data_IF_678516795652
#
_entry.id   IF_678516795652
#
_cell.length_a   1.000
_cell.length_b   1.000
_cell.length_c   1.000
_cell.angle_alpha   90.00
_cell.angle_beta   90.00
_cell.angle_gamma   90.00
#
_symmetry.space_group_name_H-M   'P 1'
#
loop_
_entity.id
_entity.type
_entity.pdbx_description
1 polymer ?
#
# COMPACT_ATOMS: atom_id res chain seq x y z
N UNK A 1 3.97 10.81 -9.12
CA UNK A 1 3.98 10.99 -11.06
C UNK A 1 2.31 10.35 -11.56
N UNK A 2 2.14 9.30 -11.32
CA UNK A 2 0.81 9.00 -11.10
C UNK A 2 -0.70 9.99 -11.42
N UNK A 3 -0.55 10.15 -9.82
CA UNK A 3 -1.62 11.95 -9.49
C UNK A 3 -1.72 12.57 -10.30
N UNK A 4 -0.23 13.07 -10.14
CA UNK A 4 0.02 14.34 -10.94
C UNK A 4 -0.39 13.99 -13.14
N UNK A 5 -0.46 13.05 -13.59
CA UNK A 5 -0.98 12.91 -14.70
C UNK A 5 -2.30 12.21 -14.86
N UNK A 6 -2.78 11.82 -13.67
CA UNK A 6 -4.24 11.83 -14.16
C UNK A 6 -5.14 13.34 -14.24
N UNK A 7 -4.44 14.22 -13.02
CA UNK A 7 -5.15 15.40 -13.16
C UNK A 7 -4.83 15.91 -14.24
N UNK A 8 -3.43 15.67 -14.93
CA UNK A 8 -3.09 16.66 -15.95
C UNK A 8 -4.43 15.97 -17.39
N UNK A 9 -4.06 14.79 -17.06
CA UNK A 9 -5.07 14.41 -18.40
C UNK A 9 -6.72 14.23 -18.35
N UNK A 10 -7.28 14.95 -16.82
CA UNK A 10 -8.54 14.96 -17.19
C UNK A 10 -8.77 16.93 -16.96
N UNK A 11 -7.77 17.41 -17.20
CA UNK A 11 -7.80 18.85 -17.23
C UNK A 11 -7.99 19.26 -19.03
N UNK A 12 -6.76 18.38 -19.59
CA UNK A 12 -6.57 18.19 -20.90
C UNK A 12 -7.95 17.62 -21.58
N UNK A 13 -8.61 17.09 -21.10
CA UNK A 13 -9.36 16.14 -21.84
C UNK A 13 -10.52 16.74 -21.56
N UNK A 14 -10.80 17.52 -20.43
CA UNK A 14 -12.10 19.11 -20.32
C UNK A 14 -12.10 20.08 -20.96
N UNK A 15 -10.88 20.97 -21.19
CA UNK A 15 -10.07 21.72 -22.51
C UNK A 15 -10.19 21.06 -24.32
N UNK A 16 -10.29 19.64 -24.29
CA UNK A 16 -10.17 19.16 -25.72
C UNK A 16 -11.54 18.96 -25.92
N UNK A 17 -12.51 18.91 -25.10
CA UNK A 17 -13.93 18.52 -25.10
C UNK A 17 -14.86 19.85 -25.34
N UNK A 18 -14.21 21.09 -24.77
CA UNK A 18 -15.07 22.47 -25.21
C UNK A 18 -14.27 22.75 -26.46
N UNK A 19 -12.98 22.23 -27.00
CA UNK A 19 -12.49 22.98 -27.90
C UNK A 19 -12.97 22.48 -29.19
N UNK A 20 -13.97 21.27 -29.60
CA UNK A 20 -14.27 20.82 -30.33
C UNK A 20 -13.36 19.72 -30.95
N UNK A 21 -11.79 19.34 -30.66
CA UNK A 21 -10.75 18.86 -31.18
C UNK A 21 -10.86 17.34 -30.35
N UNK A 22 -10.99 16.57 -30.96
CA UNK A 22 -11.48 14.63 -30.45
C UNK A 22 -9.80 14.17 -30.89
N UNK A 23 -8.70 14.79 -30.08
CA UNK A 23 -7.94 13.53 -30.13
C UNK A 23 -7.10 13.39 -28.94
N UNK A 24 -7.29 12.18 -27.84
CA UNK A 24 -7.12 11.89 -26.77
C UNK A 24 -6.40 10.37 -27.06
N UNK A 25 -4.96 10.45 -26.83
CA UNK A 25 -4.61 8.80 -27.39
C UNK A 25 -4.90 8.16 -26.05
N UNK A 26 -5.24 8.19 -25.16
CA UNK A 26 -5.22 7.18 -23.73
C UNK A 26 -7.02 6.73 -24.00
N UNK A 27 -7.50 5.78 -23.99
CA UNK A 27 -8.09 5.47 -23.92
C UNK A 27 -8.83 5.44 -22.55
N UNK A 28 -10.37 5.46 -22.30
CA UNK A 28 -10.77 5.88 -21.11
C UNK A 28 -11.02 4.36 -20.23
N UNK A 29 -10.46 3.33 -20.97
CA UNK A 29 -10.21 2.38 -20.37
C UNK A 29 -9.10 1.77 -19.51
N UNK A 30 -7.81 2.30 -20.42
CA UNK A 30 -6.93 2.72 -19.83
C UNK A 30 -6.29 3.47 -18.62
N UNK A 31 -7.40 4.81 -18.41
CA UNK A 31 -7.15 5.80 -17.53
C UNK A 31 -8.29 5.10 -16.15
N UNK A 32 -9.11 4.41 -16.56
CA UNK A 32 -9.87 3.15 -15.35
C UNK A 32 -8.49 2.35 -14.54
N UNK A 33 -8.17 1.67 -15.94
CA UNK A 33 -6.71 0.98 -15.07
C UNK A 33 -6.08 1.54 -14.17
N UNK A 34 -5.16 2.96 -14.54
CA UNK A 34 -4.56 3.95 -13.88
C UNK A 34 -5.20 4.07 -12.74
N UNK A 35 -6.42 4.27 -12.46
CA UNK A 35 -7.03 4.82 -11.11
C UNK A 35 -7.46 3.67 -10.08
N UNK A 36 -7.46 2.45 -10.91
CA UNK A 36 -7.63 1.35 -9.84
C UNK A 36 -6.22 0.93 -9.12
N UNK A 37 -5.20 1.04 -10.60
CA UNK A 37 -3.78 0.84 -9.80
C UNK A 37 -3.15 2.00 -8.83
N UNK A 38 -3.77 3.51 -9.04
CA UNK A 38 -3.35 4.32 -8.22
C UNK A 38 -3.96 4.30 -6.53
N UNK A 39 -5.07 3.35 -6.26
CA UNK A 39 -6.16 3.08 -5.49
C UNK A 39 -5.21 1.80 -4.57
N UNK A 40 -4.82 0.61 -5.29
CA UNK A 40 -3.84 0.06 -5.11
C UNK A 40 -3.01 0.23 -4.56
N UNK A 41 -2.00 1.33 -4.99
CA UNK A 41 -1.14 1.81 -4.50
C UNK A 41 -0.46 2.65 -3.23
N UNK A 42 -2.30 3.21 -3.27
CA UNK A 42 -2.68 4.35 -2.22
C UNK A 42 -1.85 3.76 -0.63
N UNK A 43 -2.26 2.46 -0.18
CA UNK A 43 -1.92 2.57 1.23
C UNK A 43 -0.23 2.15 1.46
N UNK A 44 0.06 2.15 0.19
CA UNK A 44 1.96 2.27 0.30
C UNK A 44 2.74 3.31 0.11
N UNK A 45 1.98 4.22 -0.19
CA UNK A 45 2.32 5.75 -0.43
C UNK A 45 1.90 6.03 0.97
N UNK A 46 1.13 6.10 1.52
CA UNK A 46 0.51 6.65 2.90
C UNK A 46 1.57 5.86 3.93
N UNK A 47 1.87 4.80 3.71
CA UNK A 47 2.87 4.22 4.66
C UNK A 47 4.22 4.71 4.33
N UNK A 48 5.06 4.85 3.65
CA UNK A 48 6.02 5.89 2.77
C UNK A 48 6.08 7.06 3.63
N UNK A 49 4.67 7.78 3.01
CA UNK A 49 4.81 9.06 3.81
C UNK A 49 4.92 9.03 5.48
N UNK A 50 3.92 8.20 6.08
CA UNK A 50 4.27 7.96 7.92
C UNK A 50 5.59 7.93 8.03
N UNK A 51 6.20 6.66 6.92
CA UNK A 51 8.31 6.39 7.93
C UNK A 51 8.72 7.43 7.65
N UNK A 52 8.51 8.25 6.28
CA UNK A 52 9.91 9.30 5.91
C UNK A 52 9.26 10.78 6.22
N UNK A 53 8.65 11.00 6.77
CA UNK A 53 7.65 12.66 7.35
C UNK A 53 8.02 13.18 8.96
N UNK A 54 7.96 11.64 9.82
CA UNK A 54 8.24 11.68 10.82
C UNK A 54 9.13 12.17 11.80
N UNK A 55 9.69 13.56 12.24
CA UNK A 55 11.17 13.58 12.28
C UNK A 55 11.55 12.83 13.83
N UNK A 56 11.09 11.50 14.36
CA UNK A 56 11.07 10.51 15.01
C UNK A 56 10.57 9.40 14.59
N UNK A 57 10.84 8.70 13.19
CA UNK A 57 9.55 7.71 12.81
C UNK A 57 9.93 6.84 14.14
N UNK A 58 9.18 6.13 14.72
CA UNK A 58 9.19 4.76 16.12
C UNK A 58 9.27 3.96 15.05
N UNK A 59 10.70 3.37 15.52
CA UNK A 59 10.80 1.80 15.02
C UNK A 59 9.69 0.74 15.15
N UNK A 60 8.98 1.47 16.03
CA UNK A 60 8.06 0.19 16.65
C UNK A 60 6.68 0.04 15.34
N UNK A 61 6.45 1.15 14.56
CA UNK A 61 5.53 1.58 13.62
C UNK A 61 5.67 0.11 12.32
N UNK A 62 6.91 -0.27 12.47
CA UNK A 62 7.74 -0.83 11.00
C UNK A 62 7.05 -1.95 10.60
N UNK A 63 7.21 -2.70 11.82
CA UNK A 63 6.31 -4.47 11.90
C UNK A 63 4.92 -4.12 11.94
N UNK A 64 3.98 -2.99 12.45
CA UNK A 64 2.67 -3.02 11.87
C UNK A 64 2.42 -2.57 11.02
N UNK A 65 2.94 -1.54 10.40
CA UNK A 65 2.80 -0.95 8.64
C UNK A 65 2.84 -2.17 7.73
N UNK A 66 3.99 -2.80 7.86
CA UNK A 66 4.70 -3.81 7.33
C UNK A 66 3.68 -5.08 7.01
N UNK A 67 3.03 -5.45 7.86
CA UNK A 67 2.04 -6.09 8.23
C UNK A 67 0.26 -5.66 7.20
N UNK A 68 0.09 -4.61 7.52
CA UNK A 68 -0.79 -4.07 7.13
C UNK A 68 -0.77 -3.83 5.45
N UNK A 69 0.86 -3.78 5.23
CA UNK A 69 0.79 -3.11 3.26
C UNK A 69 0.52 -5.21 2.81
N UNK A 70 0.97 -6.12 3.57
CA UNK A 70 0.41 -7.61 3.25
C UNK A 70 -0.80 -7.93 2.98
N UNK A 71 -1.39 -7.43 3.88
CA UNK A 71 -3.11 -7.21 4.18
C UNK A 71 -3.87 -6.82 2.85
N UNK A 72 -3.37 -5.94 2.87
CA UNK A 72 -3.89 -5.34 2.03
C UNK A 72 -3.66 -5.18 0.36
N UNK A 73 -2.03 -6.21 0.23
CA UNK A 73 -1.76 -6.02 -0.83
C UNK A 73 -2.57 -7.44 -1.59
N UNK A 74 -3.12 -8.64 0.02
CA UNK A 74 -3.98 -9.47 -0.52
C UNK A 74 -5.10 -9.41 -0.84
N UNK A 75 -5.74 -8.64 -0.41
CA UNK A 75 -6.94 -7.88 -0.77
C UNK A 75 -7.36 -7.78 -2.11
N UNK A 76 -6.20 -7.32 -3.37
CA UNK A 76 -6.76 -6.87 -4.23
C UNK A 76 -6.06 -8.24 -5.15
N UNK A 77 -7.06 -8.99 -5.62
CA UNK A 77 -7.00 -9.88 -6.64
C UNK A 77 -6.75 -9.66 -7.88
N UNK A 78 -6.01 -8.77 -8.24
CA UNK A 78 -5.69 -8.63 -9.84
C UNK A 78 -4.08 -9.09 -10.00
N UNK A 79 -3.25 -9.79 -10.82
CA UNK A 79 -1.88 -9.40 -11.27
C UNK A 79 -1.12 -8.94 -10.54
N UNK A 80 -1.62 -7.43 -10.83
CA UNK A 80 -0.70 -6.03 -10.22
C UNK A 80 -0.67 -6.58 -8.69
N UNK A 81 -1.80 -6.28 -7.62
CA UNK A 81 -2.38 -6.77 -6.63
C UNK A 81 -1.56 -8.13 -5.90
N UNK A 82 -1.30 -9.30 -6.69
CA UNK A 82 -0.45 -10.74 -6.47
C UNK A 82 1.30 -10.02 -7.11
N UNK A 83 1.46 -9.57 -7.50
CA UNK A 83 3.02 -9.08 -8.12
C UNK A 83 3.34 -8.18 -6.63
N UNK A 84 2.78 -7.13 -6.33
CA UNK A 84 2.48 -6.03 -5.16
C UNK A 84 2.54 -6.83 -3.87
N UNK A 85 2.33 -7.79 -3.47
CA UNK A 85 1.95 -8.52 -2.37
C UNK A 85 3.06 -9.43 -1.88
N UNK A 86 3.63 -9.96 -3.21
CA UNK A 86 5.02 -10.61 -3.57
C UNK A 86 6.33 -9.93 -2.54
N UNK A 87 6.42 -8.20 -3.37
CA UNK A 87 7.10 -7.86 -2.73
C UNK A 87 7.94 -7.44 -1.04
N UNK A 88 6.59 -7.03 -0.19
CA UNK A 88 6.69 -6.79 1.12
C UNK A 88 6.83 -8.34 2.03
N UNK A 89 6.37 -9.04 1.37
CA UNK A 89 6.26 -10.34 2.02
C UNK A 89 8.02 -11.06 1.13
N UNK A 90 8.50 -10.59 0.44
CA UNK A 90 10.02 -11.48 0.42
C UNK A 90 11.12 -10.38 0.71
N UNK A 91 10.49 -9.01 0.57
CA UNK A 91 11.46 -7.71 1.24
C UNK A 91 11.74 -7.91 2.70
N UNK A 92 10.43 -7.95 3.43
CA UNK A 92 10.58 -8.04 4.80
C UNK A 92 10.19 -9.53 5.58
N UNK A 93 10.47 -10.97 5.23
CA UNK A 93 10.72 -11.80 5.08
C UNK A 93 11.15 -12.16 7.19
N UNK A 94 12.70 -11.76 7.31
CA UNK A 94 12.67 -11.93 8.51
C UNK A 94 12.55 -10.39 9.15
N UNK A 95 11.06 -9.67 9.46
CA UNK A 95 11.00 -8.79 9.87
C UNK A 95 10.57 -8.83 11.25
N UNK A 96 9.73 -10.71 11.23
CA UNK A 96 9.05 -11.17 12.72
C UNK A 96 10.33 -11.95 12.79
N UNK A 97 11.49 -12.16 12.59
CA UNK A 97 12.65 -12.63 13.26
C UNK A 97 13.48 -11.87 13.83
N UNK A 98 12.90 -9.75 13.86
CA UNK A 98 13.89 -8.98 13.95
C UNK A 98 13.75 -8.67 15.53
N UNK A 99 14.85 -8.83 16.71
CA UNK A 99 13.63 -9.24 17.50
C UNK A 99 13.84 -7.18 18.43
N UNK A 100 14.51 -6.64 17.97
CA UNK A 100 14.71 -5.08 18.27
C UNK A 100 13.50 -4.24 17.93
N UNK A 101 12.73 -4.97 16.37
CA UNK A 101 11.82 -4.58 16.18
C UNK A 101 10.56 -5.02 17.16
N UNK A 102 10.63 -6.49 16.98
CA UNK A 102 9.54 -7.05 17.91
C UNK A 102 9.37 -6.12 19.69
N UNK A 103 10.43 -5.99 20.11
CA UNK A 103 10.73 -5.13 21.36
C UNK A 103 10.30 -3.57 21.08
N UNK A 104 10.51 -3.31 20.10
CA UNK A 104 10.03 -1.88 19.84
C UNK A 104 8.50 -1.71 19.53
N UNK A 105 7.57 -2.86 18.85
CA UNK A 105 6.59 -2.64 18.72
C UNK A 105 5.95 -3.04 19.97
N UNK A 106 6.23 -3.69 21.11
CA UNK A 106 5.35 -4.49 22.06
C UNK A 106 5.85 -3.05 23.18
N UNK A 107 6.86 -2.32 23.55
CA UNK A 107 6.90 -1.37 23.93
C UNK A 107 6.20 -0.09 24.20
N UNK A 108 5.50 0.04 22.40
CA UNK A 108 5.04 1.17 21.87
C UNK A 108 3.59 0.82 22.42
N UNK A 109 3.33 2.24 24.10
CA UNK A 109 1.58 1.78 24.20
C UNK A 109 0.62 2.43 23.03
N UNK A 110 0.95 2.61 22.21
CA UNK A 110 -0.43 3.16 21.01
C UNK A 110 -0.56 1.92 20.53
N UNK A 111 0.31 0.45 20.24
CA UNK A 111 0.19 -0.79 19.68
C UNK A 111 -0.47 -1.37 20.93
N UNK A 112 -0.19 -1.27 22.15
CA UNK A 112 -1.04 -2.12 22.96
C UNK A 112 -2.86 -2.39 23.01
N UNK A 113 -3.14 -1.94 22.10
CA UNK A 113 -4.61 -1.57 22.04
C UNK A 113 -5.05 -2.64 20.95
N UNK A 114 -4.23 -3.11 20.13
CA UNK A 114 -4.21 -3.91 18.94
C UNK A 114 -3.78 -5.35 19.21
N UNK A 115 -4.75 -6.26 18.99
CA UNK A 115 -4.62 -7.83 19.61
C UNK A 115 -3.48 -8.59 18.31
N UNK A 116 -2.38 -7.57 17.99
CA UNK A 116 -1.65 -8.33 17.30
C UNK A 116 -0.97 -9.62 16.96
N UNK A 117 -1.65 -10.36 18.27
CA UNK A 117 -1.63 -12.14 18.28
C UNK A 117 -2.94 -12.56 17.26
N UNK A 118 -3.90 -11.53 17.54
CA UNK A 118 -5.10 -12.15 16.40
C UNK A 118 -5.10 -11.99 14.70
N UNK A 119 -4.11 -10.97 14.45
CA UNK A 119 -3.66 -10.91 13.26
C UNK A 119 -2.29 -11.74 12.60
N UNK A 120 -2.03 -12.39 13.53
CA UNK A 120 -0.99 -14.10 13.35
C UNK A 120 -1.82 -15.15 12.88
N UNK A 121 -2.82 -15.25 12.92
CA UNK A 121 -3.86 -16.89 12.88
C UNK A 121 -3.75 -16.75 11.40
N UNK A 122 -3.40 -16.95 10.33
CA UNK A 122 -3.79 -17.74 9.36
C UNK A 122 -2.86 -19.38 9.07
N UNK A 123 -1.66 -19.31 9.59
CA UNK A 123 -0.68 -20.25 9.69
C UNK A 123 -0.85 -21.44 10.98
N UNK A 124 -1.84 -21.60 11.43
CA UNK A 124 -1.90 -22.44 13.13
C UNK A 124 -2.65 -23.54 12.74
N UNK A 125 -3.91 -23.04 11.85
CA UNK A 125 -5.26 -24.22 11.36
C UNK A 125 -4.87 -25.81 10.28
N UNK A 126 -3.62 -25.65 10.34
CA UNK A 126 -4.00 -26.50 8.86
C UNK A 126 -2.04 -27.77 9.55
N UNK A 127 -2.37 -27.97 10.81
CA UNK A 127 -1.49 -28.97 11.50
C UNK A 127 -2.15 -29.55 12.79
N UNK A 128 -3.08 -30.12 12.70
CA UNK A 128 -4.09 -30.91 13.67
C UNK A 128 -4.95 -32.07 12.64
#
# INVERSE_FOLDING_TARGET
MLVSFLYRHQQVTSALSLSKNKHVDVSDAEIELLEAARQTLQPFYEATVELSTERASSVSKIKPLVHLLIVFAAEDHTLFGASLHQQPVSRFANIENTQHLQIATLLDPRLKKVDFQALQQPQKQLMN
#
